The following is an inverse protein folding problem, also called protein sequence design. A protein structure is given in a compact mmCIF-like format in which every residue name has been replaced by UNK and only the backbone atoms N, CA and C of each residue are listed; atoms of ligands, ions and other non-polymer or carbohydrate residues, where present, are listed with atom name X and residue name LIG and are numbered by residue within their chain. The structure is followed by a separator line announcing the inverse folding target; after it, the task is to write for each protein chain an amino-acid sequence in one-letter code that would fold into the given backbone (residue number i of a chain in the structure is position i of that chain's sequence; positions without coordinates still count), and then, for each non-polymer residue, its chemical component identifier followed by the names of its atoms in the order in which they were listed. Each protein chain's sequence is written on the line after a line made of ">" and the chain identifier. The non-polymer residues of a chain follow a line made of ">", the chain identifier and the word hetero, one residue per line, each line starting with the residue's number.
data_IF_710556053172
#
_entry.id   IF_710556053172
#
_cell.length_a   1.000
_cell.length_b   1.000
_cell.length_c   1.000
_cell.angle_alpha   90.00
_cell.angle_beta   90.00
_cell.angle_gamma   90.00
#
_symmetry.space_group_name_H-M   'P 1'
#
loop_
_entity.id
_entity.type
_entity.pdbx_description
1 polymer ?
#
# COMPACT_ATOMS: atom_id res chain seq x y z
N UNK A 1 -35.08 52.16 8.57
CA UNK A 1 -34.57 50.83 9.16
C UNK A 1 -32.98 51.16 10.03
N UNK A 2 -33.33 50.96 11.17
CA UNK A 2 -31.72 51.04 12.26
C UNK A 2 -30.77 50.44 11.80
N UNK A 3 -29.39 51.04 11.31
CA UNK A 3 -28.48 50.64 10.72
C UNK A 3 -27.69 49.88 11.72
N UNK A 4 -27.59 50.02 12.94
CA UNK A 4 -27.36 48.62 13.89
C UNK A 4 -28.04 47.29 13.59
N UNK A 5 -29.22 47.58 13.20
CA UNK A 5 -29.95 45.78 13.34
C UNK A 5 -29.46 45.29 11.35
N UNK A 6 -29.00 46.10 10.85
CA UNK A 6 -28.69 45.68 9.36
C UNK A 6 -27.09 44.73 9.55
N UNK A 7 -26.61 45.94 10.45
CA UNK A 7 -24.92 45.30 10.66
C UNK A 7 -25.55 43.82 11.49
N UNK A 8 -26.37 43.64 12.34
CA UNK A 8 -26.08 42.49 13.19
C UNK A 8 -26.20 41.27 11.99
N UNK A 9 -27.46 41.76 10.87
CA UNK A 9 -28.09 40.47 10.31
C UNK A 9 -26.96 40.21 9.11
N UNK A 10 -26.23 41.19 9.14
CA UNK A 10 -24.78 40.75 7.90
C UNK A 10 -24.28 40.21 8.61
N UNK A 11 -23.77 40.57 9.98
CA UNK A 11 -23.01 39.65 10.48
C UNK A 11 -23.43 37.59 11.27
N UNK A 12 -24.65 37.63 11.44
CA UNK A 12 -25.49 36.32 11.68
C UNK A 12 -25.01 35.96 9.57
N UNK A 13 -25.31 36.32 8.80
CA UNK A 13 -25.45 35.65 7.86
C UNK A 13 -24.07 35.21 7.58
N UNK A 14 -22.87 35.98 7.46
CA UNK A 14 -21.57 35.79 6.90
C UNK A 14 -21.61 34.77 8.30
N UNK A 15 -21.75 34.56 9.45
CA UNK A 15 -21.14 33.39 10.80
C UNK A 15 -22.15 31.85 10.32
N UNK A 16 -23.40 32.10 9.20
CA UNK A 16 -24.12 31.13 9.21
C UNK A 16 -23.30 30.52 7.82
N UNK A 17 -22.85 31.30 6.87
CA UNK A 17 -22.29 30.65 5.91
C UNK A 17 -20.50 30.01 5.89
N UNK A 18 -20.04 31.14 7.22
CA UNK A 18 -18.83 30.01 7.75
C UNK A 18 -19.06 28.74 8.22
N UNK A 19 -19.97 28.30 9.60
CA UNK A 19 -19.98 27.32 9.57
C UNK A 19 -20.65 26.19 8.94
N UNK A 20 -21.49 27.00 7.69
CA UNK A 20 -22.16 25.63 6.84
C UNK A 20 -20.96 25.45 5.88
N UNK A 21 -20.14 26.51 5.45
CA UNK A 21 -18.82 25.81 4.51
C UNK A 21 -17.73 24.98 5.92
N UNK A 22 -17.29 25.26 6.98
CA UNK A 22 -17.17 24.15 7.87
C UNK A 22 -17.77 23.04 7.82
N UNK A 23 -18.87 22.94 7.84
CA UNK A 23 -19.45 21.63 8.24
C UNK A 23 -20.12 21.04 7.28
N UNK A 24 -20.46 21.61 5.97
CA UNK A 24 -20.59 21.05 4.37
C UNK A 24 -19.11 20.67 3.67
N UNK A 25 -17.97 20.75 4.38
CA UNK A 25 -16.77 20.11 3.66
C UNK A 25 -17.13 18.58 3.68
N UNK A 26 -16.80 18.05 2.44
CA UNK A 26 -17.08 16.83 2.46
C UNK A 26 -15.92 16.09 3.09
N UNK A 27 -16.16 15.44 4.12
CA UNK A 27 -15.16 14.53 4.67
C UNK A 27 -14.59 13.37 3.81
N UNK A 28 -14.33 13.62 1.91
CA UNK A 28 -13.68 12.10 1.36
C UNK A 28 -12.45 12.25 1.98
N UNK A 29 -12.94 10.81 2.86
CA UNK A 29 -11.51 10.13 3.35
C UNK A 29 -10.04 10.41 2.36
N UNK A 30 -9.26 11.09 2.33
CA UNK A 30 -8.17 11.03 1.55
C UNK A 30 -7.76 10.26 1.45
N UNK A 31 -7.90 8.91 2.46
CA UNK A 31 -7.37 7.52 1.73
C UNK A 31 -8.34 6.83 0.84
N UNK A 32 -9.40 6.87 0.39
CA UNK A 32 -10.00 6.33 -0.36
C UNK A 32 -9.90 7.11 -1.39
N UNK A 33 -9.42 8.40 -1.56
CA UNK A 33 -9.13 8.69 -2.82
C UNK A 33 -8.00 8.44 -3.87
N UNK A 34 -6.83 8.28 -3.26
CA UNK A 34 -5.53 7.64 -3.40
C UNK A 34 -5.82 6.67 -4.18
N UNK A 35 -6.61 5.04 -4.13
CA UNK A 35 -6.91 4.45 -4.78
C UNK A 35 -7.83 4.41 -5.89
N UNK A 36 -8.73 5.12 -5.52
CA UNK A 36 -9.85 5.67 -6.86
C UNK A 36 -8.67 6.66 -7.91
N UNK A 37 -7.64 7.83 -7.65
CA UNK A 37 -6.43 8.23 -8.35
C UNK A 37 -5.82 7.16 -9.05
N UNK A 38 -5.21 6.35 -8.33
CA UNK A 38 -4.51 5.45 -8.71
C UNK A 38 -5.38 4.56 -9.81
N UNK A 39 -6.04 4.30 -9.72
CA UNK A 39 -7.23 3.59 -10.39
C UNK A 39 -7.65 3.84 -11.37
N UNK A 40 -8.08 5.28 -12.01
CA UNK A 40 -7.39 6.27 -12.62
C UNK A 40 -6.78 5.92 -14.20
N UNK A 41 -5.70 6.09 -13.15
CA UNK A 41 -4.55 5.89 -14.18
C UNK A 41 -4.04 4.41 -15.16
N UNK A 42 -5.18 3.31 -13.92
CA UNK A 42 -4.67 2.23 -14.63
C UNK A 42 -5.67 1.25 -15.34
N UNK A 43 -6.86 1.82 -15.02
CA UNK A 43 -8.04 1.32 -15.44
C UNK A 43 -8.91 -0.01 -14.47
N UNK A 44 -8.65 0.18 -13.50
CA UNK A 44 -8.80 -1.11 -12.59
C UNK A 44 -9.27 -0.28 -11.21
N UNK A 45 -10.77 -0.78 -11.13
CA UNK A 45 -11.41 -0.66 -9.90
C UNK A 45 -10.63 -1.30 -8.46
N UNK A 46 -10.29 -0.10 -7.74
CA UNK A 46 -9.33 -0.82 -6.60
C UNK A 46 -9.55 0.43 -5.00
N UNK A 47 -9.66 -0.28 -4.11
CA UNK A 47 -10.50 -0.11 -3.27
C UNK A 47 -8.73 -0.07 -1.80
N UNK A 48 -8.74 1.12 -0.90
CA UNK A 48 -7.72 0.95 -0.04
C UNK A 48 -7.94 0.05 1.17
N UNK A 49 -6.66 -0.90 1.07
CA UNK A 49 -6.87 -2.07 1.46
C UNK A 49 -5.77 -1.89 3.23
N UNK A 50 -4.65 -1.20 3.17
CA UNK A 50 -3.46 -1.05 4.21
C UNK A 50 -2.80 0.49 3.35
N UNK A 51 -2.44 0.96 4.73
CA UNK A 51 -1.50 2.20 4.40
C UNK A 51 -0.50 1.86 5.21
N UNK A 52 1.02 2.53 4.73
CA UNK A 52 2.07 2.77 5.53
C UNK A 52 2.47 4.22 5.69
N UNK A 53 1.74 4.63 6.63
CA UNK A 53 2.33 6.03 6.90
C UNK A 53 3.44 6.28 6.85
N UNK A 54 4.92 5.22 7.34
CA UNK A 54 6.01 5.80 7.44
C UNK A 54 7.09 5.43 6.23
N UNK A 55 6.14 4.82 5.38
CA UNK A 55 6.77 4.57 3.47
C UNK A 55 6.28 5.46 2.91
N UNK A 56 5.25 5.94 3.29
CA UNK A 56 3.94 6.82 2.02
C UNK A 56 3.69 5.85 1.06
N UNK A 57 3.10 4.95 1.62
CA UNK A 57 2.72 4.11 0.44
C UNK A 57 1.21 3.45 1.30
N UNK A 58 0.04 3.71 0.10
CA UNK A 58 -0.78 3.14 0.06
C UNK A 58 -0.75 1.84 -0.62
N UNK A 59 -1.48 0.50 -0.05
CA UNK A 59 -2.09 -0.61 -1.12
C UNK A 59 -3.42 -0.81 -1.05
N UNK A 60 -3.48 -1.03 -2.62
CA UNK A 60 -4.97 -1.07 -3.24
C UNK A 60 -5.13 -2.05 -3.58
N UNK A 61 -6.25 -2.64 -2.99
CA UNK A 61 -7.23 -4.41 -3.90
C UNK A 61 -8.08 -4.27 -4.29
N UNK A 62 -7.46 -4.90 -5.42
CA UNK A 62 -8.54 -4.85 -6.59
C UNK A 62 -9.31 -6.71 -6.79
N UNK A 63 -10.01 -6.90 -7.83
CA UNK A 63 -9.89 -8.14 -8.03
C UNK A 63 -9.01 -9.55 -8.65
N UNK A 64 -7.94 -8.70 -9.27
CA UNK A 64 -6.83 -9.15 -9.92
C UNK A 64 -5.54 -9.38 -8.85
N UNK A 65 -5.73 -8.40 -7.73
CA UNK A 65 -4.46 -8.39 -7.10
C UNK A 65 -4.24 -7.31 -6.07
N UNK A 66 -2.80 -7.16 -5.38
CA UNK A 66 -3.05 -5.99 -4.56
C UNK A 66 -1.68 -4.67 -5.24
N UNK A 67 -1.92 -3.87 -5.51
CA UNK A 67 -0.89 -2.87 -6.35
C UNK A 67 -0.60 -1.58 -5.28
N UNK A 68 0.42 -1.66 -5.24
CA UNK A 68 1.07 -0.71 -4.00
C UNK A 68 1.08 0.59 -4.77
N UNK A 69 1.27 1.88 -4.25
CA UNK A 69 0.89 3.22 -4.50
C UNK A 69 1.57 4.16 -3.94
N UNK A 70 2.56 4.57 -3.78
CA UNK A 70 3.79 5.71 -3.45
C UNK A 70 3.22 6.87 -3.43
N UNK A 71 2.93 7.85 -2.54
CA UNK A 71 2.22 8.86 -1.93
C UNK A 71 3.05 9.65 -1.35
N UNK A 72 2.94 11.05 -1.71
CA UNK A 72 3.02 12.40 -0.69
C UNK A 72 2.73 11.87 0.52
N UNK A 73 3.77 12.87 1.84
CA UNK A 73 3.02 12.64 3.47
C UNK A 73 1.66 12.73 3.78
N UNK A 74 1.19 13.52 2.94
CA UNK A 74 -0.36 14.03 3.43
C UNK A 74 -1.47 12.78 2.31
N UNK A 75 -0.54 11.62 2.04
CA UNK A 75 -1.90 11.05 0.76
C UNK A 75 -2.94 11.76 0.21
N UNK A 76 -2.52 13.00 -0.41
CA UNK A 76 -3.11 13.60 -1.40
C UNK A 76 -2.80 13.42 -2.60
N UNK A 77 -1.73 13.31 -3.02
CA UNK A 77 -1.27 12.87 -4.30
C UNK A 77 -0.52 11.26 -4.68
N UNK A 78 -0.84 10.66 -5.56
CA UNK A 78 0.11 9.56 -6.40
C UNK A 78 1.25 9.84 -7.06
N UNK A 79 2.53 9.62 -6.43
CA UNK A 79 3.44 9.66 -7.08
C UNK A 79 4.44 8.50 -7.89
N UNK A 80 3.70 7.75 -7.79
CA UNK A 80 3.86 6.21 -8.41
C UNK A 80 3.23 5.04 -8.22
N UNK A 81 2.57 4.40 -8.70
CA UNK A 81 1.78 3.21 -8.77
C UNK A 81 2.81 1.82 -9.40
N UNK A 82 3.25 0.89 -8.87
CA UNK A 82 4.02 -0.06 -8.87
C UNK A 82 3.15 -1.11 -9.31
N UNK A 83 3.99 -1.98 -10.46
CA UNK A 83 3.39 -3.59 -10.55
C UNK A 83 2.04 -3.81 -9.99
N UNK A 84 0.76 -4.71 -10.27
CA UNK A 84 0.10 -5.26 -9.30
C UNK A 84 0.45 -6.69 -8.90
N UNK A 85 0.72 -7.10 -7.56
CA UNK A 85 0.90 -8.72 -7.02
C UNK A 85 -0.31 -9.33 -7.84
N UNK A 86 -0.30 -10.38 -8.80
CA UNK A 86 -1.99 -10.64 -9.53
C UNK A 86 -1.81 -12.40 -8.54
N UNK A 87 -2.92 -12.47 -7.90
CA UNK A 87 -3.56 -13.39 -7.05
C UNK A 87 -3.87 -14.42 -8.07
N UNK A 88 -3.63 -14.60 -9.20
CA UNK A 88 -4.11 -16.04 -10.27
C UNK A 88 -2.84 -16.16 -10.41
N UNK A 89 -1.32 -15.06 -10.70
CA UNK A 89 -0.20 -15.70 -10.59
C UNK A 89 0.26 -16.47 -9.68
N UNK A 90 -0.17 -16.05 -8.50
CA UNK A 90 0.11 -17.00 -7.11
C UNK A 90 -0.38 -17.73 -6.82
N UNK A 91 -1.46 -18.34 -7.18
CA UNK A 91 -2.38 -19.14 -7.06
C UNK A 91 -1.92 -20.64 -8.50
N UNK A 92 -1.74 -19.92 -9.41
CA UNK A 92 -1.03 -20.82 -10.96
C UNK A 92 0.86 -21.05 -10.23
N UNK A 93 1.28 -20.76 -9.59
CA UNK A 93 2.65 -20.70 -8.97
C UNK A 93 2.51 -21.46 -7.88
N UNK A 94 1.21 -22.13 -7.21
CA UNK A 94 1.46 -22.87 -6.02
C UNK A 94 1.83 -24.37 -6.31
N UNK A 95 1.54 -23.96 -7.74
CA UNK A 95 1.71 -25.90 -8.48
C UNK A 95 3.14 -26.23 -9.01
N UNK A 96 3.82 -25.10 -8.91
CA UNK A 96 5.26 -25.22 -9.55
C UNK A 96 6.44 -24.05 -8.77
N UNK A 97 5.63 -23.03 -8.15
CA UNK A 97 7.11 -22.41 -7.32
C UNK A 97 7.15 -22.11 -5.78
N UNK A 98 5.94 -22.92 -5.60
CA UNK A 98 5.47 -22.87 -3.83
C UNK A 98 4.67 -22.16 -2.63
N UNK A 99 4.86 -22.08 -1.54
CA UNK A 99 4.27 -21.31 -0.78
C UNK A 99 4.28 -19.65 -0.59
N UNK A 100 4.96 -18.83 -1.73
CA UNK A 100 5.47 -18.08 -1.77
C UNK A 100 5.54 -17.32 -3.29
N UNK A 101 4.95 -16.29 -3.29
CA UNK A 101 5.85 -15.57 -4.48
C UNK A 101 6.44 -14.10 -4.45
N UNK A 102 7.14 -13.28 -5.56
CA UNK A 102 7.70 -12.55 -4.88
C UNK A 102 8.05 -11.61 -6.41
N UNK A 103 7.86 -9.97 -6.37
CA UNK A 103 8.80 -9.26 -7.38
C UNK A 103 9.00 -8.15 -6.78
N UNK A 104 10.17 -7.58 -7.40
CA UNK A 104 10.62 -6.60 -7.35
C UNK A 104 10.46 -5.23 -8.36
N UNK A 105 10.00 -4.33 -7.77
CA UNK A 105 9.36 -2.89 -8.24
C UNK A 105 10.43 -1.54 -8.12
N UNK A 106 10.80 -0.52 -8.67
CA UNK A 106 11.35 0.39 -9.04
C UNK A 106 11.02 1.57 -9.58
N UNK A 107 11.62 2.55 -8.52
CA UNK A 107 10.79 3.95 -9.08
C UNK A 107 12.05 4.71 -8.59
N UNK A 108 12.78 5.01 -10.13
CA UNK A 108 14.03 5.31 -10.07
C UNK A 108 14.07 7.15 -9.73
N UNK A 109 13.05 7.55 -10.31
CA UNK A 109 12.56 8.71 -10.24
C UNK A 109 12.71 9.43 -8.99
N UNK A 110 11.61 8.58 -8.05
CA UNK A 110 11.70 8.99 -6.67
C UNK A 110 12.97 8.35 -5.64
N UNK A 111 14.14 7.64 -6.20
CA UNK A 111 14.40 6.95 -5.23
C UNK A 111 14.31 5.88 -4.47
N UNK A 112 13.14 5.35 -5.21
CA UNK A 112 12.03 4.25 -4.12
C UNK A 112 12.30 2.87 -4.65
N UNK A 113 12.60 1.89 -3.92
CA UNK A 113 11.93 0.48 -5.04
C UNK A 113 11.81 -0.66 -3.60
N UNK A 114 10.63 -1.46 -4.26
CA UNK A 114 10.62 -2.36 -3.47
C UNK A 114 10.42 -3.75 -3.59
N UNK A 115 10.29 -4.79 -2.58
CA UNK A 115 9.94 -6.06 -2.94
C UNK A 115 8.60 -6.60 -2.59
N UNK A 116 8.32 -7.37 -2.90
CA UNK A 116 7.05 -7.60 -2.90
C UNK A 116 5.91 -8.74 -3.07
N UNK A 117 5.77 -9.78 -1.91
CA UNK A 117 5.20 -10.99 -2.40
C UNK A 117 3.79 -11.39 -1.59
N UNK A 118 3.26 -12.26 -2.54
CA UNK A 118 2.12 -13.39 -1.12
C UNK A 118 2.43 -14.37 -0.86
N UNK A 119 2.18 -14.60 0.31
CA UNK A 119 2.68 -15.69 1.55
C UNK A 119 1.29 -16.54 1.67
N UNK A 120 1.26 -17.48 2.12
CA UNK A 120 0.15 -18.37 2.98
C UNK A 120 0.30 -18.23 4.27
N UNK A 121 -0.55 -18.57 5.25
CA UNK A 121 -0.59 -18.81 6.57
C UNK A 121 0.59 -19.58 6.68
N UNK A 122 0.85 -20.59 6.49
CA UNK A 122 1.97 -21.73 6.82
C UNK A 122 3.44 -20.83 7.28
N UNK A 123 3.53 -19.45 6.64
CA UNK A 123 4.80 -18.80 6.61
C UNK A 123 4.14 -17.83 7.81
N UNK A 124 5.28 -17.93 8.75
CA UNK A 124 5.26 -16.89 10.18
C UNK A 124 5.91 -15.98 9.84
N UNK A 125 7.20 -16.40 9.23
CA UNK A 125 8.39 -15.08 9.34
C UNK A 125 9.46 -15.25 7.58
N UNK A 126 9.93 -14.31 7.14
CA UNK A 126 10.32 -14.12 5.86
C UNK A 126 11.28 -13.28 6.36
N UNK A 127 12.82 -13.62 5.87
CA UNK A 127 14.13 -12.95 5.48
C UNK A 127 14.13 -12.38 4.31
N UNK A 128 14.68 -11.61 3.73
CA UNK A 128 14.98 -11.69 2.26
C UNK A 128 16.28 -11.23 2.60
N UNK A 129 17.32 -12.32 2.14
CA UNK A 129 18.74 -12.38 2.22
C UNK A 129 19.67 -11.44 1.83
N UNK A 130 19.54 -10.85 0.32
CA UNK A 130 19.74 -10.52 -0.67
C UNK A 130 19.50 -9.48 -0.12
N UNK A 131 18.89 -8.41 0.70
CA UNK A 131 18.95 -7.09 1.22
C UNK A 131 19.76 -6.68 2.60
N UNK A 132 20.41 -7.50 2.85
CA UNK A 132 20.92 -7.90 4.70
C UNK A 132 19.87 -8.46 5.40
N UNK A 133 19.53 -9.70 5.20
CA UNK A 133 18.70 -10.55 6.04
C UNK A 133 17.65 -9.48 6.79
N UNK A 134 17.16 -8.65 5.87
CA UNK A 134 16.02 -7.54 6.19
C UNK A 134 14.67 -8.75 6.82
N UNK A 135 13.73 -8.38 7.52
CA UNK A 135 12.37 -8.79 7.49
C UNK A 135 11.89 -7.81 7.23
N UNK A 136 10.68 -8.37 6.12
CA UNK A 136 9.60 -7.53 5.80
C UNK A 136 8.55 -7.25 6.69
N UNK A 137 8.16 -6.19 6.58
CA UNK A 137 6.74 -5.81 6.63
C UNK A 137 5.48 -6.81 6.54
N UNK A 138 4.51 -7.00 6.62
CA UNK A 138 3.47 -7.88 6.09
C UNK A 138 2.40 -7.17 6.45
N UNK A 139 1.12 -7.62 5.95
CA UNK A 139 -0.64 -6.89 6.60
C UNK A 139 -1.16 -8.40 5.84
N UNK A 140 -2.47 -9.02 6.42
CA UNK A 140 -3.19 -9.76 5.90
C UNK A 140 -4.58 -9.53 4.73
N UNK A 141 -4.72 -9.97 3.65
CA UNK A 141 -5.50 -9.29 3.14
C UNK A 141 -7.04 -10.04 2.78
N UNK A 142 -6.89 -11.85 2.68
CA UNK A 142 -8.02 -12.40 2.74
C UNK A 142 -7.68 -13.91 3.00
N UNK A 143 -8.53 -14.52 3.21
CA UNK A 143 -8.44 -15.98 3.20
C UNK A 143 -7.01 -16.60 3.70
N UNK A 144 -6.59 -16.42 5.13
CA UNK A 144 -5.26 -16.59 5.07
C UNK A 144 -4.07 -16.00 4.20
N UNK A 145 -3.95 -15.36 3.06
CA UNK A 145 -3.31 -14.63 2.34
C UNK A 145 -2.20 -13.49 3.22
N UNK A 146 -1.55 -13.39 2.98
CA UNK A 146 -0.40 -12.64 3.55
C UNK A 146 -0.13 -11.31 2.52
N UNK A 147 0.32 -10.41 2.66
CA UNK A 147 0.61 -9.46 1.65
C UNK A 147 2.33 -9.28 2.66
N UNK A 148 3.81 -9.30 2.13
CA UNK A 148 4.97 -9.15 2.25
C UNK A 148 5.49 -7.75 1.72
N UNK A 149 6.13 -7.23 2.54
CA UNK A 149 7.28 -5.71 1.70
C UNK A 149 7.82 -5.35 2.36
N UNK A 150 9.15 -4.94 1.57
CA UNK A 150 10.72 -3.84 2.03
C UNK A 150 10.31 -2.99 0.99
N UNK A 151 10.83 -1.97 1.45
CA UNK A 151 11.15 -1.07 1.17
C UNK A 151 11.93 -0.13 1.25
N UNK A 152 12.83 0.72 -0.13
CA UNK A 152 14.38 1.04 0.45
C UNK A 152 14.35 2.47 -0.51
N UNK A 153 14.81 3.21 0.40
CA UNK A 153 15.08 4.94 -0.56
C UNK A 153 16.47 4.96 -1.28
N UNK A 154 16.52 3.62 -1.82
CA UNK A 154 17.74 3.26 -3.10
C UNK A 154 16.36 3.04 -4.43
N UNK A 155 17.50 3.13 -5.72
CA UNK A 155 17.16 3.19 -6.68
C UNK A 155 17.02 1.79 -7.10
N UNK A 156 17.46 1.20 -6.84
CA UNK A 156 17.20 -0.56 -7.32
C UNK A 156 17.30 -1.16 -5.81
N UNK A 157 16.92 -2.73 -5.81
CA UNK A 157 17.31 -3.92 -5.33
C UNK A 157 18.13 -4.68 -5.88
N UNK A 158 18.57 -5.71 -4.60
CA UNK A 158 19.90 -7.03 -5.28
C UNK A 158 19.22 -7.88 -5.86
N UNK A 159 19.39 -7.90 -6.83
CA UNK A 159 18.95 -9.50 -7.68
C UNK A 159 19.89 -10.34 -8.32
N UNK A 160 19.32 -11.48 -7.96
CA UNK A 160 18.13 -11.81 -7.92
C UNK A 160 17.68 -11.54 -6.23
N UNK A 161 16.28 -11.78 -6.24
CA UNK A 161 16.14 -11.60 -4.97
C UNK A 161 15.76 -13.04 -3.98
N UNK A 162 16.84 -13.01 -2.99
CA UNK A 162 16.77 -14.30 -2.41
C UNK A 162 15.90 -14.04 -1.10
N UNK A 163 15.54 -15.62 -0.85
CA UNK A 163 14.53 -15.30 0.57
C UNK A 163 14.23 -16.90 1.05
N UNK A 164 14.38 -16.29 2.66
CA UNK A 164 14.06 -17.75 3.28
C UNK A 164 12.84 -17.51 3.86
N UNK A 165 11.92 -18.22 3.80
CA UNK A 165 10.36 -18.59 4.48
C UNK A 165 10.46 -19.37 6.04
N UNK A 166 10.00 -18.99 6.85
CA UNK A 166 9.99 -20.08 8.25
C UNK A 166 8.46 -20.21 8.83
N UNK A 167 8.44 -21.27 8.95
CA UNK A 167 7.09 -21.84 9.74
C UNK A 167 7.33 -21.23 10.96
N UNK A 168 6.33 -21.65 12.15
CA UNK A 168 5.77 -21.18 13.37
C UNK A 168 7.16 -21.71 14.52
N UNK A 169 7.30 -22.47 13.95
CA UNK A 169 8.75 -23.38 15.02
C UNK A 169 9.89 -22.97 14.92
N UNK A 170 10.42 -21.97 13.38
CA UNK A 170 11.43 -21.29 13.20
C UNK A 170 12.21 -22.39 11.94
N UNK A 171 11.25 -23.34 11.45
CA UNK A 171 11.94 -24.28 10.23
C UNK A 171 11.81 -23.42 9.19
N UNK A 172 12.91 -23.52 8.10
CA UNK A 172 12.98 -23.26 7.04
C UNK A 172 11.65 -24.16 6.04
N UNK A 173 10.78 -23.58 5.13
CA UNK A 173 9.98 -24.03 4.75
C UNK A 173 10.03 -24.10 2.92
N UNK A 174 10.63 -22.70 2.64
CA UNK A 174 11.02 -22.46 1.40
C UNK A 174 12.55 -21.58 1.57
N UNK A 175 12.71 -21.68 0.57
CA UNK A 175 13.75 -20.97 0.32
C UNK A 175 15.60 -21.43 0.41
N UNK A 176 16.67 -21.44 -0.18
CA UNK A 176 17.55 -21.88 0.22
C UNK A 176 18.26 -22.20 2.04
N UNK A 177 18.37 -23.61 2.43
CA UNK A 177 19.08 -24.11 3.66
C UNK A 177 20.61 -23.31 3.39
N UNK A 178 20.99 -22.28 4.32
CA UNK A 178 22.49 -22.78 4.47
C UNK A 178 23.16 -23.35 4.73
N UNK A 179 23.60 -24.74 4.23
CA UNK A 179 24.54 -25.80 4.33
C UNK A 179 25.74 -25.32 4.94
#
# INVERSE_FOLDING_TARGET
>A
MNKKKILLTILSLAFIAVISFLVLRPETSSEEEICVQASKQFDLSSQLRFMDVSANIAFCESESGVMPVLTNKEFTKVKNAFHELDFQEFNEEKVDRGLISWQADQAPKEKFAMISGFANDEIKSIIINSENNVQPNRFLIRDNLWFWYFTTEKEKVNMPIEVTAFDEEGHVIAGEEDE
#
